data_IF_752764843791
#
_entry.id   IF_752764843791
#
_cell.length_a   1.000
_cell.length_b   1.000
_cell.length_c   1.000
_cell.angle_alpha   90.00
_cell.angle_beta   90.00
_cell.angle_gamma   90.00
#
_symmetry.space_group_name_H-M   'P 1'
#
loop_
_entity.id
_entity.type
_entity.pdbx_description
1 polymer ?
#
# COMPACT_ATOMS: atom_id res chain seq x y z
N UNK A 1 -24.14 -1.06 32.37
CA UNK A 1 -25.10 -2.31 30.86
C UNK A 1 -25.67 -1.79 29.99
N UNK A 2 -25.10 -2.41 28.22
CA UNK A 2 -24.76 -2.03 27.38
C UNK A 2 -26.12 -1.68 26.43
N UNK A 3 -25.67 -0.40 26.22
CA UNK A 3 -26.79 0.76 24.84
C UNK A 3 -26.33 0.21 23.64
N UNK A 4 -26.40 -1.58 22.64
CA UNK A 4 -26.63 -1.19 21.60
C UNK A 4 -27.83 -0.35 20.56
N UNK A 5 -26.72 0.28 19.65
CA UNK A 5 -27.72 1.54 18.62
C UNK A 5 -26.90 1.09 17.68
N UNK A 6 -27.67 0.25 16.89
CA UNK A 6 -27.87 0.13 14.79
C UNK A 6 -28.53 1.44 14.47
N UNK A 7 -27.52 1.66 14.08
CA UNK A 7 -28.31 3.00 13.08
C UNK A 7 -27.69 2.99 11.92
N UNK A 8 -27.87 1.83 10.71
CA UNK A 8 -28.20 2.94 9.24
C UNK A 8 -29.44 3.21 8.76
N UNK A 9 -29.63 4.23 8.20
CA UNK A 9 -29.05 4.12 6.58
C UNK A 9 -29.00 5.71 6.27
N UNK A 10 -28.05 5.57 4.83
CA UNK A 10 -28.63 6.44 3.47
C UNK A 10 -27.52 7.35 3.62
N UNK A 11 -26.80 7.51 2.53
CA UNK A 11 -26.55 8.49 1.06
C UNK A 11 -25.97 9.62 1.86
N UNK A 12 -24.48 9.59 1.69
CA UNK A 12 -23.71 10.59 0.85
C UNK A 12 -23.66 10.99 -0.34
N UNK A 13 -24.53 10.91 -1.36
CA UNK A 13 -23.47 11.27 -2.71
C UNK A 13 -22.60 12.22 -2.57
N UNK A 14 -21.28 11.86 -2.52
CA UNK A 14 -20.82 13.11 -3.04
C UNK A 14 -19.34 11.90 -3.81
N UNK A 15 -18.84 12.61 -5.21
CA UNK A 15 -17.93 12.00 -5.89
C UNK A 15 -16.57 12.16 -5.00
N UNK A 16 -16.05 12.10 -4.32
CA UNK A 16 -14.49 12.47 -3.87
C UNK A 16 -14.09 11.17 -3.32
N UNK A 17 -13.29 11.15 -4.47
CA UNK A 17 -11.59 10.19 -4.60
C UNK A 17 -10.93 10.42 -3.44
N UNK A 18 -10.16 9.84 -3.27
CA UNK A 18 -9.61 9.16 -2.05
C UNK A 18 -10.41 8.62 -0.67
N UNK A 19 -10.04 7.29 -0.33
CA UNK A 19 -8.63 6.01 0.11
C UNK A 19 -9.23 4.84 -0.71
N UNK A 20 -8.16 4.33 -1.73
CA UNK A 20 -8.38 2.59 -1.31
C UNK A 20 -7.76 2.55 0.14
N UNK A 21 -8.70 2.58 1.15
CA UNK A 21 -8.18 1.70 2.47
C UNK A 21 -7.75 0.39 2.15
N UNK A 22 -6.66 -0.31 0.77
CA UNK A 22 -5.97 -1.26 0.94
C UNK A 22 -6.21 -1.99 2.23
N UNK A 23 -7.23 -3.09 2.59
CA UNK A 23 -7.45 -4.11 3.36
C UNK A 23 -6.19 -4.66 3.65
N UNK A 24 -5.47 -4.22 5.30
CA UNK A 24 -4.24 -4.56 5.45
C UNK A 24 -4.19 -6.36 5.40
N UNK A 25 -3.91 -7.09 5.00
CA UNK A 25 -3.58 -8.74 4.72
C UNK A 25 -2.73 -8.76 5.46
N UNK A 26 -3.36 -9.66 6.54
CA UNK A 26 -2.27 -10.14 8.05
C UNK A 26 -1.03 -10.23 7.64
N UNK A 27 0.05 -9.76 7.60
CA UNK A 27 1.31 -10.09 7.28
C UNK A 27 1.55 -8.54 7.81
N UNK A 28 3.45 -8.37 8.48
CA UNK A 28 3.98 -7.69 8.48
C UNK A 28 3.85 -6.48 7.57
N UNK A 29 3.29 -5.24 8.75
CA UNK A 29 2.78 -3.96 8.09
C UNK A 29 3.64 -3.61 7.35
N UNK A 30 4.35 -2.74 6.53
CA UNK A 30 5.21 -2.38 5.34
C UNK A 30 4.49 -1.29 4.44
N UNK A 31 4.34 -0.03 4.55
CA UNK A 31 4.30 0.62 3.91
C UNK A 31 5.18 1.15 3.06
N UNK A 32 4.73 0.76 1.56
CA UNK A 32 5.87 1.59 0.78
C UNK A 32 4.86 2.82 0.30
N UNK A 33 6.28 3.63 -0.61
CA UNK A 33 5.96 4.87 -0.94
C UNK A 33 6.48 4.71 -2.44
N UNK A 34 6.13 5.58 -3.05
CA UNK A 34 6.74 5.58 -4.48
C UNK A 34 6.04 6.80 -5.35
N UNK A 35 6.70 7.53 -6.26
CA UNK A 35 6.25 8.70 -6.75
C UNK A 35 5.20 8.73 -7.86
N UNK A 36 3.80 8.69 -7.00
CA UNK A 36 2.43 8.22 -8.34
C UNK A 36 2.09 6.95 -7.95
N UNK A 37 1.78 6.60 -6.70
CA UNK A 37 1.73 5.29 -5.95
C UNK A 37 0.21 5.49 -5.61
N UNK A 38 -0.50 4.38 -7.01
CA UNK A 38 -1.62 4.42 -6.40
C UNK A 38 -2.04 2.79 -5.35
N UNK A 39 -1.20 1.97 -5.72
CA UNK A 39 -1.63 0.92 -4.47
C UNK A 39 -0.18 0.13 -4.55
N UNK A 40 0.26 -0.21 -3.37
CA UNK A 40 1.44 -1.50 -2.64
C UNK A 40 0.83 -2.11 -1.71
N UNK A 41 2.04 -3.52 -2.79
CA UNK A 41 1.85 -4.60 -1.38
C UNK A 41 3.18 -5.05 -1.25
N UNK A 42 3.60 -4.95 0.33
CA UNK A 42 4.95 -5.81 0.23
C UNK A 42 4.30 -6.73 1.53
N UNK A 43 5.15 -7.49 1.43
CA UNK A 43 5.18 -8.42 2.71
C UNK A 43 6.55 -8.85 4.01
N UNK A 44 7.56 -8.23 2.96
CA UNK A 44 9.04 -8.62 3.39
C UNK A 44 9.92 -9.58 2.61
N UNK A 45 9.12 -10.15 1.84
CA UNK A 45 10.14 -11.17 0.41
C UNK A 45 11.25 -10.30 -0.07
N UNK A 46 11.42 -10.69 -1.38
CA UNK A 46 12.44 -10.25 -2.46
C UNK A 46 11.78 -9.41 -3.64
N UNK A 47 10.56 -9.14 -3.39
CA UNK A 47 9.91 -8.47 -4.59
C UNK A 47 8.69 -7.96 -3.98
N UNK A 48 7.64 -6.71 -4.20
CA UNK A 48 7.58 -5.72 -4.06
C UNK A 48 5.97 -5.36 -5.07
N UNK A 49 4.88 -5.84 -5.09
CA UNK A 49 4.14 -5.18 -6.08
C UNK A 49 3.96 -4.23 -5.92
N UNK A 50 4.21 -2.70 -6.68
CA UNK A 50 4.27 -1.63 -6.68
C UNK A 50 2.48 -1.13 -8.05
N UNK A 51 1.70 -0.54 -8.08
CA UNK A 51 0.93 0.25 -9.02
C UNK A 51 1.41 1.28 -8.95
N UNK A 52 1.62 2.05 -9.96
CA UNK A 52 1.81 3.76 -10.30
C UNK A 52 0.64 4.30 -10.96
N UNK A 53 0.60 5.72 -11.02
CA UNK A 53 -0.46 6.19 -11.37
C UNK A 53 -0.36 6.64 -13.22
N UNK A 54 -0.79 5.92 -14.16
CA UNK A 54 -1.12 6.10 -15.57
C UNK A 54 -0.53 5.04 -15.86
N UNK A 55 -0.44 3.75 -15.29
CA UNK A 55 -0.46 2.18 -15.72
C UNK A 55 -1.62 1.69 -15.19
N UNK A 56 -2.30 0.56 -16.48
CA UNK A 56 -3.39 0.05 -16.23
C UNK A 56 -3.03 -1.36 -15.39
N UNK A 57 -1.37 -1.56 -14.48
CA UNK A 57 -1.91 -2.56 -13.56
C UNK A 57 -0.62 -2.51 -12.89
N UNK A 58 -0.62 -3.20 -11.87
CA UNK A 58 1.01 -3.03 -10.97
C UNK A 58 1.41 -4.44 -11.08
N UNK A 59 2.83 -3.31 -11.49
CA UNK A 59 3.90 -4.61 -11.61
C UNK A 59 5.00 -5.08 -10.11
N UNK A 60 5.45 -6.36 -10.23
CA UNK A 60 6.01 -7.07 -9.11
C UNK A 60 7.38 -6.85 -9.44
N UNK A 61 8.57 -5.74 -8.34
CA UNK A 61 9.77 -5.61 -8.54
C UNK A 61 10.43 -6.03 -7.45
N UNK A 62 11.99 -6.28 -7.63
CA UNK A 62 12.75 -6.53 -7.02
C UNK A 62 12.88 -5.87 -5.90
N UNK A 63 13.30 -5.99 -4.75
CA UNK A 63 13.68 -5.23 -3.22
C UNK A 63 14.77 -5.80 -3.13
N UNK A 64 15.66 -4.35 -2.59
CA UNK A 64 16.83 -4.40 -1.80
C UNK A 64 16.50 -4.02 -0.41
N UNK A 65 16.49 -5.01 0.81
CA UNK A 65 16.29 -5.17 1.82
C UNK A 65 17.95 -4.30 2.88
N UNK A 66 17.65 -3.12 3.86
CA UNK A 66 18.49 -2.61 4.47
C UNK A 66 19.00 -3.87 5.48
N UNK A 67 20.39 -3.48 6.20
CA UNK A 67 20.80 -4.26 6.52
C UNK A 67 20.02 -4.65 7.83
N UNK A 68 19.80 -3.20 8.47
CA UNK A 68 18.57 -3.26 9.86
C UNK A 68 17.38 -4.36 9.48
N UNK A 69 16.98 -5.02 7.65
CA UNK A 69 15.79 -5.03 7.69
C UNK A 69 14.82 -4.14 8.05
N UNK A 70 14.70 -3.19 8.40
CA UNK A 70 13.55 -2.42 8.23
C UNK A 70 12.89 -1.42 7.35
N UNK A 71 14.16 -1.52 6.19
CA UNK A 71 13.41 -0.37 5.18
C UNK A 71 14.20 -1.70 3.66
N UNK A 72 13.10 -1.34 2.76
CA UNK A 72 13.17 -2.30 1.53
C UNK A 72 13.23 -0.83 0.26
N UNK A 73 14.23 -1.19 -0.69
CA UNK A 73 13.95 -0.54 -1.71
C UNK A 73 14.16 -1.07 -3.08
N UNK A 74 13.36 -0.12 -4.10
CA UNK A 74 13.70 -0.81 -5.14
C UNK A 74 13.44 0.48 -6.42
N UNK A 75 13.50 0.23 -7.90
CA UNK A 75 12.95 0.83 -8.76
C UNK A 75 11.93 -0.27 -9.62
N UNK A 76 11.27 0.69 -9.81
CA UNK A 76 10.22 -0.05 -11.34
C UNK A 76 10.95 0.45 -12.69
N UNK A 77 9.98 -1.11 -13.47
CA UNK A 77 10.62 -0.59 -15.35
C UNK A 77 10.78 0.63 -15.84
N UNK A 78 9.47 1.80 -15.43
CA UNK A 78 9.64 3.36 -15.79
C UNK A 78 10.76 3.79 -14.93
N UNK A 79 11.76 3.08 -14.37
CA UNK A 79 12.87 3.91 -13.31
C UNK A 79 12.46 4.74 -12.28
N UNK A 80 11.05 4.74 -11.87
CA UNK A 80 10.49 5.29 -10.30
C UNK A 80 11.33 4.45 -9.09
N UNK A 81 11.78 4.68 -8.03
CA UNK A 81 12.29 4.54 -7.14
C UNK A 81 11.52 4.76 -5.84
N UNK A 82 11.28 3.17 -5.43
CA UNK A 82 10.23 3.26 -4.25
C UNK A 82 11.10 2.96 -3.23
N UNK A 83 10.23 3.27 -1.67
CA UNK A 83 10.89 2.43 -0.32
C UNK A 83 10.15 1.97 -0.02
N UNK A 84 9.96 0.96 0.67
CA UNK A 84 9.12 0.29 1.92
C UNK A 84 9.41 0.20 3.23
N UNK A 85 8.85 0.90 4.20
CA UNK A 85 9.21 0.94 5.56
C UNK A 85 8.14 -0.24 6.47
N UNK A 86 9.23 -0.54 7.09
CA UNK A 86 8.19 -1.92 8.36
C UNK A 86 7.43 -1.02 9.09
N UNK A 87 6.31 -0.98 9.34
CA UNK A 87 5.61 -0.20 10.35
C UNK A 87 5.80 -1.26 11.60
N UNK A 88 6.01 -0.83 12.59
CA UNK A 88 6.10 -1.58 14.15
C UNK A 88 4.79 -1.27 14.84
#
# INVERSE_FOLDING_TARGET
MQKFSLSWPALCGLVVGLSACAAPGSGQSWECTARGLVNSHYTGGDSALIHLQGFSSGGNYAVTKSADGNVATGTTANGTAFQCVKKS
#
